data_IF_303910449027
#
_entry.id   IF_303910449027
#
_cell.length_a   1.000
_cell.length_b   1.000
_cell.length_c   1.000
_cell.angle_alpha   90.00
_cell.angle_beta   90.00
_cell.angle_gamma   90.00
#
_symmetry.space_group_name_H-M   'P 1'
#
loop_
_entity.id
_entity.type
_entity.pdbx_description
1 polymer ?
#
# COMPACT_ATOMS: atom_id res chain seq x y z
N UNK A 1 -33.77 0.03 -56.53
CA UNK A 1 -33.09 0.48 -55.18
C UNK A 1 -31.42 -0.12 -55.32
N UNK A 2 -30.59 0.92 -55.54
CA UNK A 2 -28.99 0.45 -55.94
C UNK A 2 -28.69 0.19 -54.18
N UNK A 3 -28.31 -1.16 -54.41
CA UNK A 3 -27.75 -1.73 -53.12
C UNK A 3 -26.34 -1.97 -53.12
N UNK A 4 -25.70 -0.55 -52.44
CA UNK A 4 -24.37 0.13 -52.23
C UNK A 4 -23.83 -1.00 -51.42
N UNK A 5 -22.58 -2.40 -51.80
CA UNK A 5 -22.44 -3.31 -51.33
C UNK A 5 -20.58 -2.50 -50.68
N UNK A 6 -21.10 -1.69 -49.36
CA UNK A 6 -19.78 -1.51 -48.58
C UNK A 6 -18.95 -2.88 -48.19
N UNK A 7 -18.39 -3.02 -49.20
CA UNK A 7 -17.50 -4.57 -49.09
C UNK A 7 -15.80 -4.18 -48.78
N UNK A 8 -14.82 -2.83 -49.56
CA UNK A 8 -14.12 -2.79 -49.58
C UNK A 8 -13.00 -1.02 -49.00
N UNK A 9 -13.78 -0.99 -48.06
CA UNK A 9 -13.31 -0.07 -47.35
C UNK A 9 -11.95 -0.29 -46.23
N UNK A 10 -11.55 -1.32 -45.83
CA UNK A 10 -11.81 -1.91 -44.19
C UNK A 10 -10.43 -2.51 -44.39
N UNK A 11 -9.77 -3.10 -45.66
CA UNK A 11 -8.74 -3.74 -45.47
C UNK A 11 -7.35 -2.78 -45.46
N UNK A 12 -7.81 -1.98 -45.50
CA UNK A 12 -6.34 -1.08 -45.85
C UNK A 12 -6.08 -0.39 -44.45
N UNK A 13 -6.58 -0.77 -43.51
CA UNK A 13 -6.12 -0.17 -41.87
C UNK A 13 -5.29 -1.06 -40.61
N UNK A 14 -4.88 -2.75 -41.65
CA UNK A 14 -4.13 -3.01 -40.53
C UNK A 14 -2.66 -3.38 -41.20
N UNK A 15 -2.53 -2.70 -41.81
CA UNK A 15 -1.20 -3.11 -42.68
C UNK A 15 0.00 -1.91 -42.47
N UNK A 16 -0.12 -0.43 -41.51
CA UNK A 16 0.60 0.64 -42.17
C UNK A 16 1.30 1.36 -40.55
N UNK A 17 0.90 0.19 -39.54
CA UNK A 17 1.67 0.30 -38.42
C UNK A 17 2.40 -0.54 -38.39
N UNK A 18 3.79 -1.30 -38.26
CA UNK A 18 4.37 -2.35 -37.65
C UNK A 18 4.39 -2.61 -36.09
N UNK A 19 3.10 -2.90 -35.55
CA UNK A 19 3.19 -3.10 -33.94
C UNK A 19 4.27 -3.82 -33.77
N UNK A 20 5.39 -3.11 -32.98
CA UNK A 20 6.22 -3.81 -32.08
C UNK A 20 5.66 -4.88 -31.83
N UNK A 21 6.07 -6.45 -32.41
CA UNK A 21 5.69 -7.39 -31.41
C UNK A 21 6.08 -6.97 -29.88
N UNK A 22 5.14 -6.46 -29.00
CA UNK A 22 5.50 -7.12 -27.54
C UNK A 22 6.52 -8.13 -27.18
N UNK A 23 7.85 -8.18 -27.35
CA UNK A 23 8.00 -9.08 -26.89
C UNK A 23 7.67 -9.51 -25.15
N UNK A 24 7.20 -10.36 -24.82
CA UNK A 24 6.60 -11.06 -24.23
C UNK A 24 8.04 -11.06 -23.26
N UNK A 25 8.67 -9.76 -22.25
CA UNK A 25 9.34 -10.14 -21.47
C UNK A 25 8.75 -10.97 -20.75
N UNK A 26 9.26 -12.20 -20.80
CA UNK A 26 9.16 -12.83 -19.45
C UNK A 26 9.42 -12.50 -17.92
N UNK A 27 8.70 -11.73 -17.15
CA UNK A 27 8.62 -11.41 -16.30
C UNK A 27 9.20 -12.67 -15.12
N UNK A 28 11.30 -12.04 -14.80
CA UNK A 28 11.52 -13.71 -14.62
C UNK A 28 11.33 -13.24 -13.14
N UNK A 29 10.57 -13.89 -12.75
CA UNK A 29 10.49 -13.90 -11.15
C UNK A 29 11.73 -13.86 -9.77
N UNK A 30 12.05 -13.36 -9.94
CA UNK A 30 13.31 -13.74 -8.57
C UNK A 30 13.14 -13.20 -7.80
N UNK A 31 11.63 -13.34 -7.06
CA UNK A 31 11.38 -13.24 -5.97
C UNK A 31 11.63 -14.96 -5.16
N UNK A 32 11.53 -14.77 -3.67
CA UNK A 32 11.86 -16.33 -3.40
C UNK A 32 11.42 -16.13 -1.74
N UNK A 33 10.75 -17.32 -0.97
CA UNK A 33 10.23 -17.04 0.07
C UNK A 33 11.53 -16.56 1.29
N UNK A 34 12.70 -16.69 1.24
CA UNK A 34 13.61 -16.31 2.02
C UNK A 34 13.77 -14.75 1.74
N UNK A 35 12.76 -14.12 0.79
CA UNK A 35 12.85 -12.61 0.79
C UNK A 35 11.73 -12.04 1.30
N UNK A 36 11.15 -12.78 1.88
CA UNK A 36 10.01 -12.16 2.38
C UNK A 36 9.66 -12.90 4.27
N UNK A 37 9.24 -12.04 5.12
CA UNK A 37 9.51 -12.39 6.27
C UNK A 37 8.70 -11.62 6.95
N UNK A 38 7.04 -12.54 7.71
CA UNK A 38 5.85 -12.01 8.22
C UNK A 38 6.60 -11.39 9.76
N UNK A 39 6.63 -10.32 10.17
CA UNK A 39 6.65 -9.60 11.13
C UNK A 39 6.10 -8.66 11.57
N UNK A 40 5.29 -8.96 13.58
CA UNK A 40 5.02 -7.56 14.07
C UNK A 40 5.52 -6.66 13.95
N UNK A 41 5.11 -5.90 13.69
CA UNK A 41 5.49 -4.11 13.20
C UNK A 41 5.00 -3.53 14.92
N UNK A 42 3.95 -2.65 14.86
CA UNK A 42 3.01 -1.57 15.59
C UNK A 42 2.04 -2.35 16.38
N UNK A 43 1.89 -2.30 17.38
CA UNK A 43 0.35 -2.20 18.26
C UNK A 43 -0.74 -0.77 17.98
N UNK A 44 -1.04 -0.33 17.25
CA UNK A 44 -2.07 0.63 16.95
C UNK A 44 -3.22 0.57 18.05
N UNK A 45 -3.80 1.62 18.50
CA UNK A 45 -4.86 1.71 19.02
C UNK A 45 -5.06 2.05 20.68
N UNK A 46 -5.63 1.76 21.65
CA UNK A 46 -5.64 1.66 23.24
C UNK A 46 -4.98 1.33 23.62
N UNK A 47 -4.49 0.68 24.71
CA UNK A 47 -3.82 -0.47 25.43
C UNK A 47 -5.34 -1.09 26.20
N UNK A 48 -4.94 -2.18 26.38
CA UNK A 48 -6.24 -3.02 26.83
C UNK A 48 -6.01 -2.94 28.70
N UNK A 49 -7.14 -2.74 29.19
CA UNK A 49 -7.07 -2.77 30.77
C UNK A 49 -5.72 -1.81 31.11
N UNK A 50 -6.12 -0.40 30.88
CA UNK A 50 -4.78 0.80 31.41
C UNK A 50 -5.76 0.97 33.05
N UNK A 51 -4.58 0.59 34.13
CA UNK A 51 -4.48 0.92 35.21
C UNK A 51 -4.14 2.48 35.82
N UNK A 52 -2.84 2.83 35.15
CA UNK A 52 -2.46 4.04 35.48
C UNK A 52 -2.32 5.03 34.14
N UNK A 53 -1.70 5.94 34.84
CA UNK A 53 -1.39 7.07 33.67
C UNK A 53 -0.56 8.33 34.58
N UNK A 54 0.61 9.03 33.69
CA UNK A 54 1.19 9.88 33.93
C UNK A 54 1.57 10.65 32.69
N UNK A 55 1.51 11.84 33.16
CA UNK A 55 2.02 12.92 32.01
C UNK A 55 2.69 13.95 32.02
N UNK A 56 3.93 14.01 31.24
CA UNK A 56 5.12 15.15 31.09
C UNK A 56 4.87 16.51 30.78
N UNK A 57 4.50 17.63 31.12
CA UNK A 57 4.22 19.00 30.77
C UNK A 57 5.21 19.30 29.64
N UNK A 58 6.29 19.18 30.14
CA UNK A 58 7.91 19.27 29.38
C UNK A 58 8.23 18.96 28.26
N UNK A 59 8.07 17.62 28.40
CA UNK A 59 8.69 16.79 26.85
C UNK A 59 7.20 16.46 26.03
N UNK A 60 5.93 16.78 26.73
CA UNK A 60 4.60 16.78 26.53
C UNK A 60 4.42 14.79 25.86
N UNK A 61 4.76 14.12 26.51
CA UNK A 61 4.96 12.67 26.65
C UNK A 61 3.85 12.34 27.83
N UNK A 62 2.67 11.43 27.15
CA UNK A 62 1.69 11.06 27.99
C UNK A 62 2.08 9.40 28.02
N UNK A 63 2.36 8.80 29.18
CA UNK A 63 2.37 7.29 30.05
C UNK A 63 1.37 6.57 30.50
N UNK A 64 1.01 5.46 29.48
CA UNK A 64 0.11 4.85 30.23
C UNK A 64 -0.06 3.27 30.63
N UNK A 65 -0.29 2.68 32.09
CA UNK A 65 0.11 1.82 32.35
C UNK A 65 -0.95 0.97 31.90
N UNK A 66 -0.59 -0.38 31.94
CA UNK A 66 -2.17 -1.69 32.12
C UNK A 66 -1.84 -2.31 33.48
N UNK A 67 -2.64 -2.94 33.61
CA UNK A 67 -2.78 -4.24 34.56
C UNK A 67 -1.54 -5.72 34.15
N UNK A 68 -1.25 -5.36 32.70
CA UNK A 68 -0.23 -6.85 32.67
C UNK A 68 1.29 -6.02 32.72
N UNK A 69 1.24 -4.83 33.28
CA UNK A 69 2.63 -4.71 33.59
C UNK A 69 3.21 -4.13 32.22
N UNK A 70 2.41 -3.34 31.34
CA UNK A 70 2.78 -3.18 29.88
C UNK A 70 3.27 -1.87 30.65
N UNK A 71 4.04 -1.02 29.93
CA UNK A 71 3.46 0.83 29.80
C UNK A 71 4.12 1.09 28.16
N UNK A 72 3.23 2.12 27.59
CA UNK A 72 2.82 2.54 26.81
C UNK A 72 3.07 4.14 26.64
N UNK A 73 3.93 4.75 25.72
CA UNK A 73 4.59 6.37 25.60
C UNK A 73 3.47 6.62 24.59
N UNK A 74 2.94 8.01 24.91
CA UNK A 74 2.15 8.58 23.37
C UNK A 74 3.21 10.14 22.93
N UNK A 75 3.83 10.38 22.41
CA UNK A 75 4.23 11.78 22.08
C UNK A 75 3.16 12.79 21.66
N UNK A 76 2.88 14.16 22.70
CA UNK A 76 1.70 14.56 22.21
C UNK A 76 2.15 15.95 21.73
N UNK A 77 3.10 15.76 20.65
CA UNK A 77 3.45 16.47 19.17
C UNK A 77 2.31 17.07 18.69
N UNK A 78 2.11 18.87 19.03
CA UNK A 78 1.33 19.59 18.13
C UNK A 78 1.77 19.38 16.64
N UNK A 79 1.16 18.96 15.98
CA UNK A 79 1.54 18.96 14.63
C UNK A 79 1.53 20.47 14.39
N UNK A 80 2.55 21.55 14.13
CA UNK A 80 2.11 22.45 13.71
C UNK A 80 1.49 22.45 12.45
N UNK A 81 0.32 22.55 11.92
CA UNK A 81 -0.12 22.30 10.25
C UNK A 81 -0.75 23.73 10.14
#
# INVERSE_FOLDING_TARGET
>A
MKKFTIKGVLDGFRSSVPQPAKSDQEIVENLRSEHFQVKKTFRHGFPHQPTAVAFDPVQRLLAIGTKSGSLRMYPLTVSLT
#
